data_IF_953226422065
#
_entry.id   IF_953226422065
#
_cell.length_a   1.000
_cell.length_b   1.000
_cell.length_c   1.000
_cell.angle_alpha   90.00
_cell.angle_beta   90.00
_cell.angle_gamma   90.00
#
_symmetry.space_group_name_H-M   'P 1'
#
loop_
_entity.id
_entity.type
_entity.pdbx_description
1 polymer ?
#
# COMPACT_ATOMS: atom_id res chain seq x y z
N UNK A 1 -0.62 -1.95 -3.00
CA UNK A 1 -1.89 -1.39 -2.91
C UNK A 1 -2.82 -3.25 -2.70
N UNK A 2 -3.82 -2.85 -2.58
CA UNK A 2 -4.67 -4.65 -2.12
C UNK A 2 -6.20 -4.01 -2.46
N UNK A 3 -6.48 -5.30 -3.05
CA UNK A 3 -8.33 -4.72 -3.23
C UNK A 3 -8.68 -6.25 -3.10
N UNK A 4 -10.03 -5.94 -2.77
CA UNK A 4 -11.12 -7.28 -2.86
C UNK A 4 -12.55 -6.80 -2.67
N UNK A 5 -13.40 -7.93 -2.96
CA UNK A 5 -14.84 -7.53 -2.82
C UNK A 5 -15.70 -7.90 -1.88
N UNK A 6 -15.13 -8.82 -0.71
CA UNK A 6 -15.91 -9.33 0.38
C UNK A 6 -16.08 -8.13 1.59
N UNK A 7 -16.85 -8.92 2.51
CA UNK A 7 -16.77 -7.67 4.09
C UNK A 7 -15.50 -8.36 4.78
N UNK A 8 -14.46 -8.77 4.97
CA UNK A 8 -13.59 -9.45 5.34
C UNK A 8 -12.37 -8.33 4.68
N UNK A 9 -12.73 -7.53 3.83
CA UNK A 9 -11.15 -7.31 3.18
C UNK A 9 -10.54 -6.32 3.72
N UNK A 10 -11.23 -5.78 4.64
CA UNK A 10 -10.60 -5.07 6.05
C UNK A 10 -9.50 -5.74 6.15
N UNK A 11 -9.51 -6.85 6.77
CA UNK A 11 -8.91 -7.30 7.68
C UNK A 11 -7.87 -8.09 6.60
N UNK A 12 -8.00 -8.23 5.49
CA UNK A 12 -6.80 -8.94 4.31
C UNK A 12 -6.42 -7.25 4.48
N UNK A 13 -6.41 -6.33 4.03
CA UNK A 13 -5.82 -4.67 3.32
C UNK A 13 -4.68 -5.03 4.26
N UNK A 14 -5.25 -4.87 6.08
CA UNK A 14 -4.65 -4.82 7.23
C UNK A 14 -3.27 -5.35 7.48
N UNK A 15 -3.93 -7.18 6.90
CA UNK A 15 -2.55 -7.89 7.57
C UNK A 15 -1.43 -7.55 6.53
N UNK A 16 -1.92 -7.32 4.63
CA UNK A 16 -1.15 -7.73 3.87
C UNK A 16 -0.47 -6.54 3.67
N UNK A 17 -0.84 -5.06 3.90
CA UNK A 17 -0.45 -3.96 3.97
C UNK A 17 0.66 -3.63 5.11
N UNK A 18 0.26 -4.41 6.39
CA UNK A 18 1.57 -4.34 7.24
C UNK A 18 2.76 -5.42 7.24
N UNK A 19 2.40 -6.86 6.11
CA UNK A 19 3.09 -7.15 5.68
C UNK A 19 3.99 -6.72 4.84
N UNK A 20 3.34 -5.93 3.72
CA UNK A 20 4.24 -5.62 3.03
C UNK A 20 5.16 -4.18 3.43
N UNK A 21 4.90 -3.94 4.37
CA UNK A 21 5.65 -2.43 5.03
C UNK A 21 6.89 -3.39 5.63
N UNK A 22 6.35 -4.25 6.82
CA UNK A 22 7.40 -4.85 6.85
C UNK A 22 8.54 -5.79 6.04
N UNK A 23 8.33 -5.82 4.78
CA UNK A 23 9.60 -6.32 3.96
C UNK A 23 9.93 -4.96 3.14
N UNK A 24 9.90 -4.20 3.78
CA UNK A 24 10.13 -2.62 2.90
C UNK A 24 10.23 -2.39 1.59
N UNK A 25 8.33 -2.61 1.77
CA UNK A 25 7.77 -1.71 0.73
C UNK A 25 7.30 -0.64 1.19
N UNK A 26 7.14 0.66 0.00
CA UNK A 26 6.88 1.98 0.70
C UNK A 26 5.29 1.72 0.23
N UNK A 27 4.73 2.23 1.24
CA UNK A 27 2.95 2.08 0.93
C UNK A 27 2.96 3.51 0.88
N UNK A 28 1.92 3.66 -0.08
CA UNK A 28 1.30 4.92 -0.80
C UNK A 28 -0.20 4.80 0.34
N UNK A 29 -0.32 6.67 0.53
CA UNK A 29 -1.65 7.02 1.07
C UNK A 29 -2.74 6.32 -0.03
N UNK A 30 -3.62 6.02 1.29
CA UNK A 30 -5.01 4.95 0.83
C UNK A 30 -4.61 4.27 -0.09
N UNK A 31 -4.00 3.23 0.16
CA UNK A 31 -3.10 2.10 -0.53
C UNK A 31 -4.46 0.58 -0.66
N UNK A 32 -5.34 0.59 0.00
CA UNK A 32 -6.68 -0.02 -0.40
C UNK A 32 -8.24 0.49 -1.19
N UNK A 33 -8.62 -0.78 -1.19
CA UNK A 33 -9.63 -0.44 -2.18
C UNK A 33 -10.47 -1.38 -2.47
N UNK A 34 -11.80 -0.89 -2.22
CA UNK A 34 -12.50 -2.67 -2.37
C UNK A 34 -14.19 -2.63 -2.57
N UNK A 35 -14.65 -3.09 -2.77
CA UNK A 35 -15.96 -3.07 -2.55
C UNK A 35 -16.89 -4.00 -2.22
N UNK A 36 -18.33 -3.91 -1.03
CA UNK A 36 -18.60 -4.81 -0.25
C UNK A 36 -19.70 -5.41 -0.84
N UNK A 37 -19.71 -6.44 -1.42
CA UNK A 37 -20.97 -6.64 -2.04
C UNK A 37 -22.08 -7.71 -1.23
N UNK A 38 -23.48 -8.02 -1.26
CA UNK A 38 -24.08 -8.89 -0.67
C UNK A 38 -23.21 -9.66 0.28
N UNK A 39 -23.36 -10.35 1.47
CA UNK A 39 -23.04 -10.97 1.92
C UNK A 39 -23.20 -12.34 1.78
N UNK A 40 -22.24 -13.74 1.74
CA UNK A 40 -22.59 -15.18 1.30
C UNK A 40 -22.46 -14.61 0.02
N UNK A 41 -23.00 -16.18 -0.56
CA UNK A 41 -22.31 -16.67 -2.11
C UNK A 41 -23.49 -15.32 -3.16
N UNK A 42 -23.39 -14.50 -2.56
CA UNK A 42 -23.51 -13.37 -3.68
C UNK A 42 -23.07 -12.98 -4.48
N UNK A 43 -22.74 -11.94 -5.85
CA UNK A 43 -22.53 -11.54 -7.13
C UNK A 43 -20.83 -11.28 -6.77
N UNK A 44 -20.25 -11.40 -7.46
CA UNK A 44 -19.16 -10.90 -7.45
C UNK A 44 -18.63 -9.35 -8.03
N UNK A 45 -17.76 -8.71 -7.62
CA UNK A 45 -17.52 -7.15 -8.51
C UNK A 45 -18.16 -6.75 -9.85
N UNK A 46 -17.36 -8.00 -10.26
CA UNK A 46 -17.86 -7.50 -12.21
C UNK A 46 -19.01 -8.87 -12.88
N UNK A 47 -19.93 -9.45 -12.06
CA UNK A 47 -21.04 -9.74 -12.17
C UNK A 47 -22.05 -9.00 -12.61
N UNK A 48 -22.78 -9.30 -13.57
CA UNK A 48 -24.30 -8.87 -14.01
C UNK A 48 -25.03 -8.42 -12.68
N UNK A 49 -25.65 -7.51 -12.52
CA UNK A 49 -26.53 -6.89 -11.94
C UNK A 49 -25.85 -6.64 -10.40
N UNK A 50 -24.86 -6.99 -9.95
CA UNK A 50 -23.77 -6.86 -8.80
C UNK A 50 -23.43 -5.26 -8.77
N UNK A 51 -23.97 -4.01 -9.22
CA UNK A 51 -24.04 -2.59 -9.13
C UNK A 51 -22.18 -2.55 -8.76
N UNK A 52 -21.61 -3.33 -8.58
CA UNK A 52 -19.96 -3.09 -7.97
C UNK A 52 -19.06 -2.11 -8.99
N UNK A 53 -19.46 -2.40 -10.43
CA UNK A 53 -18.49 -1.42 -11.21
C UNK A 53 -19.06 0.03 -11.55
N UNK A 54 -20.47 0.30 -11.04
CA UNK A 54 -21.18 1.67 -10.49
C UNK A 54 -21.18 2.26 -8.99
N UNK A 55 -20.14 1.59 -8.53
CA UNK A 55 -20.31 1.74 -7.11
C UNK A 55 -19.53 3.36 -7.28
N UNK A 56 -19.49 4.37 -7.17
CA UNK A 56 -19.05 5.62 -6.87
C UNK A 56 -17.86 5.47 -5.66
N UNK A 57 -18.02 5.17 -4.81
CA UNK A 57 -17.40 4.95 -3.31
C UNK A 57 -15.99 4.31 -3.97
N UNK A 58 -16.24 3.09 -4.56
CA UNK A 58 -15.51 2.03 -5.04
C UNK A 58 -14.32 2.85 -6.23
N UNK A 59 -15.01 3.03 -7.35
CA UNK A 59 -14.44 3.53 -8.12
C UNK A 59 -13.16 5.02 -8.03
N UNK A 60 -14.00 5.58 -6.83
CA UNK A 60 -12.91 7.23 -6.29
C UNK A 60 -11.64 6.40 -5.67
N UNK A 61 -11.91 5.63 -4.65
CA UNK A 61 -10.81 5.20 -3.65
C UNK A 61 -10.08 4.19 -4.61
N UNK A 62 -10.66 3.56 -5.85
CA UNK A 62 -9.36 3.01 -6.76
C UNK A 62 -8.48 3.97 -7.45
N UNK A 63 -9.55 4.92 -8.06
CA UNK A 63 -8.58 5.97 -8.46
C UNK A 63 -7.58 6.84 -7.71
N UNK A 64 -8.17 7.13 -6.54
CA UNK A 64 -7.07 7.72 -5.54
C UNK A 64 -6.17 7.15 -5.18
N UNK A 65 -6.18 5.74 -4.66
CA UNK A 65 -5.16 4.74 -4.83
C UNK A 65 -4.30 4.61 -5.75
N UNK A 66 -4.78 4.35 -7.08
CA UNK A 66 -3.76 4.04 -8.27
C UNK A 66 -3.19 5.68 -8.25
N UNK A 67 -3.62 6.70 -8.21
CA UNK A 67 -2.50 7.80 -8.31
C UNK A 67 -1.75 8.26 -7.76
N UNK A 68 -2.21 7.94 -5.80
CA UNK A 68 -1.29 7.83 -5.07
C UNK A 68 0.27 7.03 -5.10
N UNK A 69 -0.50 5.72 -5.66
CA UNK A 69 0.62 4.67 -6.21
C UNK A 69 1.67 5.32 -7.14
N UNK A 70 0.84 5.95 -7.97
CA UNK A 70 2.21 6.36 -9.05
C UNK A 70 2.65 7.94 -8.87
N UNK A 71 2.16 8.57 -8.09
CA UNK A 71 3.14 9.55 -7.50
C UNK A 71 4.08 8.97 -6.21
N UNK A 72 4.22 8.23 -5.32
CA UNK A 72 4.76 7.34 -4.60
C UNK A 72 6.23 6.89 -5.59
N UNK A 73 5.68 6.74 -6.48
CA UNK A 73 6.43 5.34 -7.60
C UNK A 73 8.02 6.67 -8.16
N UNK A 74 6.90 7.67 -8.51
CA UNK A 74 7.29 8.38 -9.40
C UNK A 74 8.10 9.06 -8.41
N UNK A 75 8.19 9.78 -6.89
CA UNK A 75 8.86 10.23 -6.11
C UNK A 75 10.14 9.28 -6.23
N UNK A 76 9.67 8.01 -5.32
CA UNK A 76 11.38 7.00 -5.25
C UNK A 76 11.67 7.01 -6.40
N UNK A 77 11.00 6.77 -7.80
CA UNK A 77 12.51 6.85 -8.90
C UNK A 77 13.34 7.84 -9.07
N UNK A 78 12.63 9.13 -8.83
CA UNK A 78 14.06 10.61 -9.02
C UNK A 78 14.80 10.54 -7.98
N UNK A 79 14.25 10.04 -6.82
CA UNK A 79 15.34 10.23 -5.51
C UNK A 79 15.97 9.14 -5.26
N UNK A 80 15.97 7.98 -6.03
CA UNK A 80 16.84 6.43 -6.08
C UNK A 80 16.24 5.24 -5.51
N UNK A 81 15.50 5.86 -4.66
CA UNK A 81 14.52 4.72 -3.93
C UNK A 81 14.70 5.77 -2.29
N UNK A 82 14.79 4.66 -1.32
CA UNK A 82 15.27 4.97 -0.25
C UNK A 82 17.07 4.39 0.27
N UNK A 83 17.50 5.57 0.68
CA UNK A 83 18.83 5.75 0.96
C UNK A 83 19.58 4.20 2.16
N UNK A 84 20.30 3.71 1.55
CA UNK A 84 20.79 2.55 2.28
C UNK A 84 21.84 3.10 3.65
N UNK A 85 21.57 3.70 4.72
CA UNK A 85 21.74 4.59 5.81
C UNK A 85 21.05 4.54 6.93
N UNK A 86 21.46 4.01 8.22
CA UNK A 86 20.81 3.92 9.05
C UNK A 86 19.45 2.33 9.18
N UNK A 87 19.74 1.78 8.46
CA UNK A 87 18.24 1.26 8.02
C UNK A 87 19.17 -0.22 7.57
N UNK A 88 20.27 -0.90 7.76
CA UNK A 88 20.72 -1.71 6.89
C UNK A 88 20.84 -3.08 8.11
N UNK A 89 21.07 -4.19 8.35
CA UNK A 89 21.40 -5.25 9.24
C UNK A 89 23.24 -5.14 9.33
N UNK A 90 23.00 -5.65 8.27
CA UNK A 90 24.57 -5.50 8.33
C UNK A 90 25.39 -4.35 8.69
N UNK A 91 25.15 -2.76 8.21
CA UNK A 91 25.61 -1.71 8.85
C UNK A 91 25.34 -1.85 10.65
N UNK A 92 24.45 -2.47 10.76
CA UNK A 92 24.00 -2.43 12.57
C UNK A 92 24.88 -3.66 13.04
N UNK A 93 24.63 -4.76 12.25
CA UNK A 93 25.65 -5.79 13.24
C UNK A 93 27.64 -5.48 13.17
N UNK A 94 27.95 -4.50 12.23
CA UNK A 94 29.43 -3.83 12.04
C UNK A 94 29.36 -3.12 12.92
N UNK A 95 28.45 -2.49 14.01
CA UNK A 95 28.58 -1.46 15.25
C UNK A 95 27.94 -0.04 14.41
N UNK A 96 27.20 -0.10 13.54
CA UNK A 96 26.61 1.20 13.43
C UNK A 96 25.29 1.68 14.33
N UNK A 97 25.36 2.85 14.63
CA UNK A 97 23.98 3.34 15.49
C UNK A 97 23.75 4.76 14.90
N UNK A 98 22.63 5.31 15.58
CA UNK A 98 21.54 6.51 15.09
C UNK A 98 22.44 7.85 15.55
N UNK A 99 23.85 7.90 16.28
CA UNK A 99 24.90 8.73 16.32
C UNK A 99 25.55 9.23 15.24
N UNK A 100 25.10 8.38 14.28
CA UNK A 100 25.74 8.47 12.62
C UNK A 100 24.96 9.43 11.53
N UNK A 101 25.08 11.13 11.77
CA UNK A 101 24.22 11.74 11.11
C UNK A 101 24.53 11.24 9.61
N UNK A 102 23.22 11.29 8.96
CA UNK A 102 23.01 11.23 7.72
C UNK A 102 23.28 12.93 6.74
N UNK A 103 24.53 12.88 6.19
CA UNK A 103 24.75 14.56 5.58
C UNK A 103 23.47 14.62 4.86
N UNK A 104 22.83 14.25 3.95
CA UNK A 104 22.03 14.51 3.20
C UNK A 104 20.67 15.29 3.73
N UNK A 105 20.67 15.13 5.29
CA UNK A 105 19.64 15.41 6.38
C UNK A 105 20.37 17.10 6.99
N UNK A 106 21.22 17.46 6.70
CA UNK A 106 21.74 18.30 7.31
C UNK A 106 21.59 20.30 6.27
#
# INVERSE_FOLDING_TARGET
IVTGNEDGIKHVAMNVLYSLQHLGYAIPPQADAGWIGPAGPGPSYLDEGSGGPENDFTQRNTTFMTWNLMHLAALLKRGGGFPAHGNQRSAWDAGERFDHPNPEYR
#
